data_IF_384556264072
#
_entry.id   IF_384556264072
#
_cell.length_a   1.000
_cell.length_b   1.000
_cell.length_c   1.000
_cell.angle_alpha   90.00
_cell.angle_beta   90.00
_cell.angle_gamma   90.00
#
_symmetry.space_group_name_H-M   'P 1'
#
loop_
_entity.id
_entity.type
_entity.pdbx_description
1 polymer ?
#
# COMPACT_ATOMS: atom_id res chain seq x y z
N UNK A 1 24.39 38.83 7.61
CA UNK A 1 23.77 38.97 6.96
C UNK A 1 22.46 38.71 7.89
N UNK A 2 21.60 39.44 7.53
CA UNK A 2 19.99 39.23 8.41
C UNK A 2 19.80 38.31 7.64
N UNK A 3 18.69 37.07 8.33
CA UNK A 3 18.51 35.86 7.73
C UNK A 3 17.15 36.08 7.55
N UNK A 4 15.94 36.05 6.77
CA UNK A 4 14.39 35.82 6.59
C UNK A 4 14.18 34.64 6.83
N UNK A 5 12.82 34.28 7.62
CA UNK A 5 12.00 33.40 7.22
C UNK A 5 11.53 32.81 6.66
N UNK A 6 11.62 31.94 5.66
CA UNK A 6 11.12 31.45 4.74
C UNK A 6 9.50 31.14 3.98
N UNK A 7 8.88 31.02 4.90
CA UNK A 7 6.92 31.07 4.98
C UNK A 7 6.69 32.47 5.21
N UNK A 8 7.22 33.33 6.23
CA UNK A 8 6.48 34.78 6.32
C UNK A 8 7.21 36.53 5.87
N UNK A 9 8.61 36.11 5.67
CA UNK A 9 9.24 37.42 5.51
C UNK A 9 9.89 37.67 6.71
N UNK A 10 9.79 37.75 7.84
CA UNK A 10 10.50 38.35 8.96
C UNK A 10 11.70 38.07 9.30
N UNK A 11 12.42 39.10 9.82
CA UNK A 11 13.70 38.78 10.47
C UNK A 11 14.02 37.85 10.74
N UNK A 12 14.58 36.87 11.11
CA UNK A 12 14.93 36.24 12.32
C UNK A 12 16.05 36.88 13.14
N UNK A 13 15.75 36.78 14.42
CA UNK A 13 17.00 37.35 15.59
C UNK A 13 18.01 36.47 15.47
N UNK A 14 18.32 36.04 15.39
CA UNK A 14 19.60 35.03 14.73
C UNK A 14 19.87 33.88 13.73
N UNK A 15 20.82 33.45 13.45
CA UNK A 15 20.79 33.05 11.98
C UNK A 15 20.83 31.14 12.64
N UNK A 16 20.83 30.88 13.71
CA UNK A 16 20.71 29.31 13.96
C UNK A 16 19.55 29.49 15.02
N UNK A 17 18.21 29.64 14.43
CA UNK A 17 17.24 29.49 15.07
C UNK A 17 16.18 28.58 14.70
N UNK A 18 15.68 27.60 15.26
CA UNK A 18 14.91 26.39 15.11
C UNK A 18 13.59 26.77 14.37
N UNK A 19 13.10 27.70 14.63
CA UNK A 19 11.57 28.17 14.96
C UNK A 19 11.56 29.39 14.52
N UNK A 20 10.35 30.01 14.10
CA UNK A 20 10.25 31.74 13.44
C UNK A 20 9.60 31.89 14.83
N UNK A 21 9.86 33.31 15.39
CA UNK A 21 8.97 33.70 16.68
C UNK A 21 7.24 34.20 16.27
N UNK A 22 7.77 34.97 14.96
CA UNK A 22 6.43 35.53 14.74
C UNK A 22 5.21 34.56 13.89
N UNK A 23 5.77 33.32 13.61
CA UNK A 23 4.49 32.64 12.39
C UNK A 23 5.09 30.79 12.64
N UNK A 24 5.71 30.50 13.48
CA UNK A 24 6.53 29.10 14.35
C UNK A 24 6.92 28.21 13.48
N UNK A 25 7.27 28.79 12.25
CA UNK A 25 7.59 27.82 10.87
C UNK A 25 9.02 26.92 11.49
N UNK A 26 9.44 25.96 11.26
CA UNK A 26 10.82 25.53 11.46
C UNK A 26 11.27 25.73 10.08
N UNK A 27 12.95 26.29 10.84
CA UNK A 27 13.89 26.84 9.68
C UNK A 27 14.79 26.04 9.71
N UNK A 28 15.30 25.32 8.70
CA UNK A 28 16.51 24.70 7.85
C UNK A 28 17.77 25.75 8.67
N UNK A 29 18.15 25.26 9.93
CA UNK A 29 19.23 25.81 10.29
C UNK A 29 20.65 25.21 9.33
N UNK A 30 20.93 25.99 8.04
CA UNK A 30 22.52 25.56 7.48
C UNK A 30 23.27 26.36 8.32
N UNK A 31 24.03 25.75 9.22
CA UNK A 31 24.86 25.28 10.06
C UNK A 31 25.88 24.58 9.34
N UNK A 32 26.80 25.04 8.89
CA UNK A 32 28.10 24.00 8.22
C UNK A 32 28.47 23.10 9.39
N UNK A 33 28.09 21.93 9.13
CA UNK A 33 28.48 20.71 9.38
C UNK A 33 28.18 19.22 8.58
N UNK A 34 29.39 19.79 7.89
CA UNK A 34 30.12 18.56 6.69
C UNK A 34 30.54 17.56 8.02
N UNK A 35 29.49 16.45 8.39
CA UNK A 35 29.34 15.08 8.81
C UNK A 35 27.80 14.80 8.11
N UNK A 36 27.59 14.22 7.06
CA UNK A 36 26.93 13.18 6.64
C UNK A 36 27.54 12.06 7.35
N UNK A 37 27.54 11.64 8.55
CA UNK A 37 27.92 10.61 9.31
C UNK A 37 26.04 9.85 8.91
N UNK A 38 26.50 8.51 8.38
CA UNK A 38 25.11 7.91 8.29
C UNK A 38 24.96 7.36 9.41
N UNK A 39 23.80 8.53 9.62
CA UNK A 39 22.24 8.64 10.53
C UNK A 39 21.73 7.36 9.55
N UNK A 40 21.33 6.54 10.10
CA UNK A 40 20.55 4.98 9.92
C UNK A 40 19.52 6.13 10.53
N UNK A 41 18.83 6.44 9.67
CA UNK A 41 17.23 6.80 10.25
C UNK A 41 17.19 5.29 10.30
N UNK A 42 16.90 5.31 11.61
CA UNK A 42 15.74 4.04 11.77
C UNK A 42 14.62 4.87 11.51
N UNK A 43 14.06 5.17 9.93
CA UNK A 43 13.01 4.60 9.10
C UNK A 43 12.34 3.33 9.87
N UNK A 44 11.35 3.65 10.57
CA UNK A 44 10.42 2.45 11.45
C UNK A 44 10.13 2.15 9.69
N UNK A 45 10.64 0.34 10.32
CA UNK A 45 10.26 -0.39 8.64
C UNK A 45 9.07 -0.37 8.93
N UNK A 46 8.16 0.65 8.25
CA UNK A 46 6.36 0.11 8.53
C UNK A 46 6.14 -0.81 7.90
N UNK A 47 5.75 -1.61 8.76
CA UNK A 47 5.20 -2.86 9.09
C UNK A 47 4.05 -2.79 8.37
N UNK A 48 3.94 -2.70 6.89
CA UNK A 48 2.79 -2.39 6.18
C UNK A 48 2.28 -3.55 5.88
N UNK A 49 1.64 -4.26 6.87
CA UNK A 49 0.69 -6.01 6.64
C UNK A 49 -0.67 -5.35 6.21
N UNK A 50 -0.37 -6.08 5.35
CA UNK A 50 -2.08 -5.79 4.69
C UNK A 50 -3.42 -6.86 5.10
N UNK A 51 -4.12 -6.17 5.74
CA UNK A 51 -5.69 -6.89 6.08
C UNK A 51 -6.28 -7.72 5.20
N UNK A 52 -5.80 -8.85 5.58
CA UNK A 52 -6.44 -10.34 5.23
C UNK A 52 -8.01 -10.03 4.82
N UNK A 53 -8.67 -9.60 5.77
CA UNK A 53 -9.92 -9.27 6.01
C UNK A 53 -10.50 -8.53 4.97
N UNK A 54 -9.87 -7.13 4.76
CA UNK A 54 -10.17 -6.41 3.98
C UNK A 54 -10.37 -6.86 2.58
N UNK A 55 -8.99 -7.62 2.25
CA UNK A 55 -8.62 -8.01 0.78
C UNK A 55 -9.83 -9.21 0.56
N UNK A 56 -10.16 -9.83 1.56
CA UNK A 56 -11.38 -11.06 1.30
C UNK A 56 -12.38 -10.63 1.20
N UNK A 57 -12.69 -9.46 1.67
CA UNK A 57 -14.36 -8.23 1.32
C UNK A 57 -14.27 -8.04 0.60
N UNK A 58 -13.48 -7.49 -0.02
CA UNK A 58 -12.93 -6.49 -1.07
C UNK A 58 -13.29 -7.63 -2.59
N UNK A 59 -12.70 -8.67 -2.38
CA UNK A 59 -13.03 -10.03 -3.19
C UNK A 59 -14.29 -10.45 -3.55
N UNK A 60 -15.25 -10.86 -2.34
CA UNK A 60 -16.12 -10.99 -1.98
C UNK A 60 -17.38 -10.42 -2.78
N UNK A 61 -17.26 -8.86 -2.76
CA UNK A 61 -18.06 -7.69 -3.45
C UNK A 61 -17.76 -7.82 -4.94
N UNK A 62 -16.34 -7.89 -4.94
CA UNK A 62 -15.63 -7.55 -6.30
C UNK A 62 -14.75 -9.13 -6.63
N UNK A 63 -15.76 -9.71 -7.43
CA UNK A 63 -15.07 -11.49 -8.01
C UNK A 63 -13.67 -11.14 -7.61
N UNK A 64 -12.80 -11.75 -6.79
CA UNK A 64 -11.28 -11.48 -6.91
C UNK A 64 -10.23 -10.49 -6.54
N UNK A 65 -11.13 -9.29 -6.97
CA UNK A 65 -10.28 -8.00 -6.81
C UNK A 65 -9.40 -7.51 -5.85
N UNK A 66 -9.76 -8.48 -4.57
CA UNK A 66 -8.62 -8.77 -3.22
C UNK A 66 -7.30 -8.83 -3.69
N UNK A 67 -7.31 -9.44 -4.96
CA UNK A 67 -5.77 -10.15 -4.87
C UNK A 67 -4.84 -8.66 -5.67
N UNK A 68 -5.65 -7.67 -6.29
CA UNK A 68 -4.83 -6.36 -6.60
C UNK A 68 -4.79 -5.33 -5.31
N UNK A 69 -5.40 -5.46 -4.29
CA UNK A 69 -5.55 -4.85 -3.13
C UNK A 69 -4.24 -5.74 -2.40
N UNK A 70 -3.90 -6.94 -2.51
CA UNK A 70 -3.14 -7.88 -2.04
C UNK A 70 -1.30 -7.42 -2.99
N UNK A 71 -1.33 -6.56 -3.86
CA UNK A 71 -0.14 -6.19 -4.86
C UNK A 71 -0.24 -6.71 -5.92
N UNK A 72 -0.86 -7.71 -5.98
CA UNK A 72 -0.68 -8.72 -7.29
C UNK A 72 -1.71 -8.14 -8.97
N UNK A 73 -2.17 -6.67 -9.20
CA UNK A 73 -2.85 -6.15 -9.71
C UNK A 73 -3.47 -7.01 -10.94
N UNK A 74 -2.29 -7.73 -11.91
CA UNK A 74 -2.41 -8.62 -12.94
C UNK A 74 -3.38 -9.92 -12.32
N UNK A 75 -2.67 -10.56 -11.82
CA UNK A 75 -3.71 -11.52 -11.24
C UNK A 75 -5.32 -11.59 -10.53
N UNK A 76 -5.30 -10.56 -10.09
CA UNK A 76 -6.20 -9.75 -9.60
C UNK A 76 -7.64 -9.30 -11.01
N UNK A 77 -6.80 -8.57 -12.11
CA UNK A 77 -7.49 -8.21 -13.35
C UNK A 77 -7.96 -9.14 -14.05
N UNK A 78 -7.05 -10.09 -14.01
CA UNK A 78 -7.35 -11.65 -15.01
C UNK A 78 -7.97 -12.42 -14.52
N UNK A 79 -8.65 -12.24 -13.08
CA UNK A 79 -9.39 -13.36 -12.32
C UNK A 79 -11.10 -12.41 -12.76
N UNK A 80 -11.16 -11.03 -12.48
CA UNK A 80 -12.02 -10.19 -12.74
C UNK A 80 -12.53 -10.25 -13.90
N UNK A 81 -11.87 -10.19 -15.36
CA UNK A 81 -12.33 -10.14 -16.77
C UNK A 81 -12.78 -11.80 -16.97
N UNK A 82 -11.74 -12.57 -16.22
CA UNK A 82 -11.95 -14.12 -16.48
C UNK A 82 -13.33 -14.57 -15.92
N UNK A 83 -13.63 -13.94 -14.94
CA UNK A 83 -15.26 -14.15 -14.21
C UNK A 83 -16.41 -13.73 -14.94
N UNK A 84 -16.06 -12.68 -15.80
CA UNK A 84 -17.13 -11.65 -16.65
C UNK A 84 -17.23 -12.41 -18.06
N UNK A 85 -16.11 -12.96 -18.22
CA UNK A 85 -15.79 -13.88 -19.96
C UNK A 85 -17.39 -15.13 -19.26
N UNK A 86 -16.87 -15.62 -18.02
CA UNK A 86 -17.43 -16.74 -17.85
C UNK A 86 -19.01 -16.83 -17.60
N UNK A 87 -19.20 -15.55 -16.84
CA UNK A 87 -20.39 -15.46 -16.66
C UNK A 87 -21.28 -15.18 -18.21
N UNK A 88 -20.49 -13.94 -18.92
CA UNK A 88 -21.07 -14.18 -19.87
C UNK A 88 -21.21 -15.29 -21.00
N UNK A 89 -20.78 -16.25 -21.17
CA UNK A 89 -20.58 -17.67 -22.09
C UNK A 89 -21.61 -18.57 -20.92
N UNK A 90 -21.77 -18.25 -19.95
CA UNK A 90 -23.08 -18.87 -19.00
C UNK A 90 -24.48 -18.77 -19.61
N UNK A 91 -24.35 -17.06 -19.16
CA UNK A 91 -26.04 -16.70 -19.46
C UNK A 91 -26.40 -17.22 -21.45
N UNK A 92 -25.49 -17.47 -22.19
CA UNK A 92 -25.69 -17.41 -23.81
C UNK A 92 -25.61 -19.37 -23.94
N UNK A 93 -25.14 -20.00 -23.40
CA UNK A 93 -24.68 -21.60 -23.28
C UNK A 93 -26.13 -22.40 -22.47
N UNK A 94 -26.15 -21.65 -21.37
CA UNK A 94 -27.49 -22.64 -20.70
C UNK A 94 -28.25 -22.08 -19.54
N UNK A 95 -29.53 -21.82 -20.20
CA UNK A 95 -30.38 -21.32 -19.22
C UNK A 95 -30.98 -22.69 -18.52
N UNK A 96 -29.96 -22.63 -17.39
CA UNK A 96 -30.21 -23.63 -16.57
C UNK A 96 -28.73 -24.63 -15.35
N UNK A 97 -29.50 -24.54 -13.99
CA UNK A 97 -28.85 -24.66 -12.69
C UNK A 97 -27.53 -25.29 -12.55
N UNK A 98 -27.27 -26.30 -13.17
CA UNK A 98 -25.82 -26.90 -13.06
C UNK A 98 -24.74 -25.75 -12.99
N UNK A 99 -24.58 -24.65 -14.25
CA UNK A 99 -23.49 -23.67 -14.27
C UNK A 99 -23.42 -23.07 -13.15
N UNK A 100 -24.64 -22.55 -12.16
CA UNK A 100 -24.33 -21.91 -10.90
C UNK A 100 -23.45 -22.25 -10.02
N UNK A 101 -23.44 -23.77 -9.64
CA UNK A 101 -22.76 -24.32 -8.73
C UNK A 101 -21.65 -24.31 -9.11
N UNK A 102 -20.81 -24.71 -10.30
CA UNK A 102 -19.44 -24.12 -11.01
C UNK A 102 -18.67 -22.82 -10.57
N UNK A 103 -19.57 -22.11 -10.89
CA UNK A 103 -19.47 -20.46 -10.94
C UNK A 103 -19.10 -20.16 -9.09
N UNK A 104 -20.03 -20.89 -8.19
CA UNK A 104 -19.79 -20.72 -6.62
C UNK A 104 -18.51 -21.43 -6.40
N UNK A 105 -18.01 -22.82 -6.70
CA UNK A 105 -17.00 -23.13 -6.96
C UNK A 105 -15.84 -22.37 -7.19
N UNK A 106 -15.63 -22.06 -8.14
CA UNK A 106 -14.74 -20.96 -8.90
C UNK A 106 -14.77 -19.66 -7.75
N UNK A 107 -15.70 -18.91 -7.15
CA UNK A 107 -15.72 -18.01 -6.46
C UNK A 107 -15.43 -18.39 -5.33
N UNK A 108 -15.63 -19.41 -4.53
CA UNK A 108 -14.71 -19.80 -3.67
C UNK A 108 -13.46 -19.96 -3.86
N UNK A 109 -13.42 -20.73 -4.94
CA UNK A 109 -11.27 -20.66 -5.04
C UNK A 109 -10.88 -19.49 -5.46
N UNK A 110 -11.16 -18.14 -5.81
CA UNK A 110 -11.06 -17.05 -6.11
C UNK A 110 -10.66 -16.51 -4.60
N UNK A 111 -11.80 -16.63 -3.36
CA UNK A 111 -11.11 -16.36 -2.33
C UNK A 111 -10.45 -17.12 -1.19
N UNK A 112 -9.79 -18.06 -2.05
CA UNK A 112 -8.91 -19.40 -1.11
C UNK A 112 -7.26 -18.60 -2.04
N UNK A 113 -7.35 -18.03 -3.02
CA UNK A 113 -5.98 -17.15 -3.84
C UNK A 113 -6.07 -16.07 -3.06
N UNK A 114 -7.00 -15.48 -3.12
CA UNK A 114 -7.12 -13.72 -2.72
C UNK A 114 -6.39 -14.44 -1.42
N UNK A 115 -6.91 -14.94 -0.25
CA UNK A 115 -6.01 -15.07 1.04
C UNK A 115 -4.52 -15.50 0.94
N UNK A 116 -4.29 -16.28 0.30
CA UNK A 116 -2.78 -16.94 0.13
C UNK A 116 -2.17 -15.38 -0.47
N UNK A 117 -2.36 -14.77 -1.64
CA UNK A 117 -1.75 -14.05 -1.82
C UNK A 117 -1.39 -12.43 -1.00
N UNK A 118 -2.35 -12.57 -0.27
CA UNK A 118 -2.05 -11.13 0.92
C UNK A 118 -1.15 -11.88 2.06
N UNK A 119 -1.67 -13.32 2.21
CA UNK A 119 -0.14 -13.89 3.20
C UNK A 119 0.92 -13.65 2.85
N UNK A 120 1.29 -14.24 1.46
CA UNK A 120 2.11 -14.21 0.62
C UNK A 120 2.85 -12.61 0.72
N UNK A 121 1.94 -11.37 0.41
CA UNK A 121 2.93 -10.72 0.47
C UNK A 121 2.79 -9.92 1.68
N UNK A 122 2.34 -10.46 3.02
CA UNK A 122 2.89 -9.70 4.08
C UNK A 122 4.53 -11.03 4.64
N UNK A 123 3.99 -12.27 4.31
CA UNK A 123 5.51 -12.92 4.35
C UNK A 123 6.83 -12.35 3.64
N UNK A 124 6.98 -11.42 2.10
CA UNK A 124 7.52 -11.10 1.62
C UNK A 124 8.13 -9.59 2.67
N UNK A 125 7.11 -9.25 2.99
CA UNK A 125 7.17 -7.90 3.85
C UNK A 125 7.99 -8.14 5.33
N UNK A 126 7.44 -9.07 5.50
CA UNK A 126 8.55 -9.47 6.84
C UNK A 126 9.85 -9.53 6.49
N UNK A 127 9.93 -10.79 5.78
CA UNK A 127 11.07 -10.99 5.67
C UNK A 127 12.16 -10.30 5.04
N UNK A 128 12.06 -8.93 3.83
CA UNK A 128 12.54 -7.78 3.88
C UNK A 128 12.97 -7.22 5.26
N UNK A 129 12.22 -6.86 6.53
CA UNK A 129 12.55 -6.68 7.25
C UNK A 129 13.88 -7.09 8.29
N UNK A 130 13.61 -8.79 7.99
CA UNK A 130 14.28 -9.30 8.81
C UNK A 130 16.12 -9.30 7.99
N UNK A 131 15.95 -8.81 6.67
CA UNK A 131 17.23 -9.02 5.85
C UNK A 131 17.56 -7.93 6.33
N UNK A 132 17.44 -6.21 6.59
CA UNK A 132 17.10 -5.10 7.04
C UNK A 132 18.02 -4.89 8.28
N UNK A 133 18.16 -6.07 9.14
CA UNK A 133 18.42 -6.08 10.51
C UNK A 133 19.93 -6.48 10.41
N UNK A 134 20.19 -7.55 9.80
CA UNK A 134 21.43 -7.71 9.83
C UNK A 134 22.54 -7.30 9.21
#
# INVERSE_FOLDING_TARGET
MAKFCDKCGHELKNENVKFCDKCGAEQKITGNSQNFNANRQNIPIQNEEKSMVIALLISLVLYGLGMAYAGNVAKGVGYFIGSIVIIALSIFIFRGMIFSIISLIIWIVGMVLTYQEVEDFNNRNRMKMIQNMN
#
